data_IF_796697663092
#
_entry.id   IF_796697663092
#
_cell.length_a   1.000
_cell.length_b   1.000
_cell.length_c   1.000
_cell.angle_alpha   90.00
_cell.angle_beta   90.00
_cell.angle_gamma   90.00
#
_symmetry.space_group_name_H-M   'P 1'
#
loop_
_entity.id
_entity.type
_entity.pdbx_description
1 polymer ?
#
# COMPACT_ATOMS: atom_id res chain seq x y z
N UNK A 1 -13.35 -13.36 -11.45
CA UNK A 1 -12.16 -14.08 -11.02
C UNK A 1 -12.30 -15.59 -11.22
N UNK A 2 -10.95 -16.15 -11.42
CA UNK A 2 -11.33 -17.79 -12.35
C UNK A 2 -11.54 -18.64 -10.68
N UNK A 3 -11.19 -18.25 -9.77
CA UNK A 3 -11.83 -18.85 -8.71
C UNK A 3 -12.60 -18.68 -7.89
N UNK A 4 -13.36 -17.49 -8.63
CA UNK A 4 -14.50 -17.15 -8.21
C UNK A 4 -15.59 -17.67 -8.80
N UNK A 5 -15.26 -18.16 -9.96
CA UNK A 5 -16.23 -18.57 -11.16
C UNK A 5 -16.51 -20.40 -10.82
N UNK A 6 -15.55 -21.08 -10.42
CA UNK A 6 -15.70 -22.10 -9.45
C UNK A 6 -15.69 -22.26 -8.15
N UNK A 7 -15.64 -21.61 -7.10
CA UNK A 7 -16.36 -21.65 -5.72
C UNK A 7 -17.04 -20.83 -5.39
N UNK A 8 -17.09 -19.90 -5.78
CA UNK A 8 -18.30 -18.62 -5.66
C UNK A 8 -17.59 -17.92 -5.02
N UNK A 9 -18.48 -16.73 -4.92
CA UNK A 9 -17.83 -15.31 -4.12
C UNK A 9 -17.42 -15.62 -2.56
N UNK A 10 -18.14 -16.54 -1.89
CA UNK A 10 -17.95 -16.55 -0.41
C UNK A 10 -16.73 -17.97 -0.68
N UNK A 11 -16.63 -19.13 -1.18
CA UNK A 11 -16.21 -19.98 -0.57
C UNK A 11 -14.34 -19.99 -1.37
N UNK A 12 -14.32 -18.87 -2.54
CA UNK A 12 -12.98 -19.43 -3.16
C UNK A 12 -11.94 -18.25 -1.73
N UNK A 13 -12.52 -17.40 -1.07
CA UNK A 13 -11.26 -17.00 0.00
C UNK A 13 -11.07 -17.69 1.07
N UNK A 14 -12.13 -17.93 1.50
CA UNK A 14 -12.75 -19.48 2.79
C UNK A 14 -11.62 -19.96 2.65
N UNK A 15 -11.58 -21.03 1.38
CA UNK A 15 -11.12 -22.66 0.56
C UNK A 15 -9.54 -21.84 0.85
N UNK A 16 -9.00 -20.84 0.06
CA UNK A 16 -7.74 -20.35 0.56
C UNK A 16 -7.39 -20.07 1.79
N UNK A 17 -7.80 -19.53 2.57
CA UNK A 17 -7.56 -18.71 4.26
C UNK A 17 -7.36 -20.24 4.36
N UNK A 18 -8.48 -21.27 4.42
CA UNK A 18 -7.93 -22.89 5.43
C UNK A 18 -7.08 -23.69 4.87
N UNK A 19 -6.39 -23.60 3.67
CA UNK A 19 -5.93 -24.35 2.79
C UNK A 19 -4.20 -23.64 3.27
N UNK A 20 -4.29 -22.57 3.03
CA UNK A 20 -2.93 -21.61 3.68
C UNK A 20 -2.40 -22.18 4.94
N UNK A 21 -3.74 -21.89 6.13
CA UNK A 21 -3.17 -22.40 6.96
C UNK A 21 -3.36 -23.84 7.88
N UNK A 22 -3.86 -25.12 7.12
CA UNK A 22 -3.93 -26.40 6.97
C UNK A 22 -2.31 -26.69 6.47
N UNK A 23 -1.97 -26.21 5.08
CA UNK A 23 -0.94 -26.43 4.56
C UNK A 23 0.54 -25.98 5.56
N UNK A 24 0.53 -24.68 6.33
CA UNK A 24 1.44 -24.24 6.84
C UNK A 24 1.43 -25.53 8.20
N UNK A 25 0.63 -25.51 8.89
CA UNK A 25 0.72 -26.38 10.01
C UNK A 25 1.09 -28.19 9.73
N UNK A 26 0.66 -28.43 8.03
CA UNK A 26 1.36 -29.80 7.90
C UNK A 26 2.74 -29.67 7.55
N UNK A 27 3.60 -28.60 6.99
CA UNK A 27 4.93 -28.03 6.93
C UNK A 27 5.62 -27.81 8.45
N UNK A 28 5.16 -28.35 9.61
CA UNK A 28 5.63 -27.90 11.36
C UNK A 28 5.80 -26.13 11.33
N UNK A 29 4.83 -25.32 10.64
CA UNK A 29 4.57 -24.25 10.60
C UNK A 29 3.64 -24.18 12.12
N UNK A 30 3.98 -23.42 13.17
CA UNK A 30 3.03 -22.26 14.23
C UNK A 30 1.83 -21.75 12.98
N UNK A 31 0.52 -22.35 13.08
CA UNK A 31 -0.89 -21.52 12.57
C UNK A 31 -0.90 -20.14 12.77
N UNK A 32 -0.30 -20.10 14.37
CA UNK A 32 -0.61 -18.54 14.78
C UNK A 32 -0.02 -17.47 14.48
N UNK A 33 1.04 -18.11 13.57
CA UNK A 33 2.34 -17.00 13.43
C UNK A 33 2.20 -16.60 11.81
N UNK A 34 0.75 -17.48 11.47
CA UNK A 34 0.42 -17.34 9.56
C UNK A 34 0.15 -16.06 9.81
N UNK A 35 -0.04 -15.02 8.93
CA UNK A 35 -0.74 -13.45 8.96
C UNK A 35 -1.60 -13.69 7.39
N UNK A 36 -2.70 -13.87 7.48
CA UNK A 36 -3.07 -13.67 6.19
C UNK A 36 -3.87 -12.32 5.51
N UNK A 37 -3.88 -11.61 4.63
CA UNK A 37 -3.81 -10.53 4.30
C UNK A 37 -5.00 -10.44 2.99
N UNK A 38 -6.35 -9.83 3.24
CA UNK A 38 -6.43 -9.15 1.55
C UNK A 38 -6.09 -7.97 1.14
N UNK A 39 -5.41 -8.05 0.09
CA UNK A 39 -4.23 -7.03 -0.06
C UNK A 39 -5.28 -6.79 -1.81
N UNK A 40 -5.52 -5.33 -1.86
CA UNK A 40 -5.88 -4.27 -3.51
C UNK A 40 -5.31 -2.76 -3.55
N UNK A 41 -5.44 -2.56 -4.39
CA UNK A 41 -4.52 -1.16 -5.39
C UNK A 41 -5.65 -0.14 -5.00
N UNK A 42 -5.48 0.71 -5.29
CA UNK A 42 -6.32 2.19 -4.93
C UNK A 42 -7.17 2.52 -4.28
N UNK A 43 -6.76 1.45 -2.59
CA UNK A 43 -7.76 1.74 -1.92
C UNK A 43 -8.13 3.60 -1.08
N UNK A 44 -6.92 4.23 -1.51
CA UNK A 44 -6.55 5.15 -1.26
C UNK A 44 -7.17 6.74 -2.24
N UNK A 45 -7.89 5.85 -3.32
CA UNK A 45 -8.50 6.73 -4.39
C UNK A 45 -9.70 7.56 -3.87
N UNK A 46 -9.16 8.79 -4.74
CA UNK A 46 -10.15 9.69 -3.62
C UNK A 46 -11.52 9.62 -4.99
N UNK A 47 -11.91 9.19 -6.37
CA UNK A 47 -12.66 9.47 -7.25
C UNK A 47 -14.27 8.51 -6.99
N UNK A 48 -13.74 7.33 -5.86
CA UNK A 48 -15.02 6.62 -5.51
C UNK A 48 -15.52 6.95 -4.17
N UNK A 49 -14.93 7.83 -3.23
CA UNK A 49 -15.61 8.13 -1.97
C UNK A 49 -15.01 6.84 -1.09
N UNK A 50 -13.80 6.08 -1.63
CA UNK A 50 -13.55 4.73 -0.65
C UNK A 50 -14.65 4.03 -1.00
N UNK A 51 -15.34 3.88 -1.76
CA UNK A 51 -16.57 2.64 -2.15
C UNK A 51 -15.59 1.49 -2.25
N UNK A 52 -14.50 1.28 -3.13
CA UNK A 52 -13.87 0.26 -3.31
C UNK A 52 -13.55 -0.31 -1.63
N UNK A 53 -12.64 0.29 -0.69
CA UNK A 53 -12.12 0.03 0.56
C UNK A 53 -13.49 -0.80 1.53
N UNK A 54 -14.22 0.31 1.29
CA UNK A 54 -15.83 -0.26 2.21
C UNK A 54 -16.14 -1.18 2.10
N UNK A 55 -16.39 -1.63 0.05
CA UNK A 55 -16.48 -3.03 0.06
C UNK A 55 -15.96 -3.96 0.12
N UNK A 56 -14.66 -4.11 0.05
CA UNK A 56 -13.35 -4.40 0.78
C UNK A 56 -13.65 -5.30 2.14
N UNK A 57 -13.94 -4.22 3.09
CA UNK A 57 -14.26 -4.62 4.25
C UNK A 57 -15.35 -5.15 4.85
N UNK A 58 -16.86 -4.86 3.71
CA UNK A 58 -17.49 -5.61 3.75
C UNK A 58 -17.99 -7.66 3.33
N UNK A 59 -16.98 -7.44 2.50
CA UNK A 59 -16.85 -9.00 1.85
C UNK A 59 -15.88 -9.50 2.70
N UNK A 60 -14.58 -9.19 3.74
CA UNK A 60 -14.00 -9.15 4.45
C UNK A 60 -14.78 -9.73 5.55
N UNK A 61 -16.42 -8.97 6.11
CA UNK A 61 -16.96 -9.49 7.44
C UNK A 61 -18.00 -10.78 6.59
N UNK A 62 -18.16 -10.77 5.33
CA UNK A 62 -18.76 -11.86 5.04
C UNK A 62 -18.12 -13.40 5.00
N UNK A 63 -16.81 -13.05 4.10
CA UNK A 63 -16.15 -14.31 4.79
C UNK A 63 -15.62 -14.73 5.71
N UNK A 64 -15.41 -13.44 7.01
CA UNK A 64 -15.29 -14.00 8.32
C UNK A 64 -16.66 -14.74 9.33
N UNK A 65 -17.82 -14.92 8.48
CA UNK A 65 -18.92 -15.17 8.78
C UNK A 65 -18.89 -16.01 10.15
N UNK A 66 -19.14 -15.89 11.24
CA UNK A 66 -18.96 -16.43 12.00
C UNK A 66 -19.78 -18.07 12.57
N UNK A 67 -20.94 -18.18 11.75
CA UNK A 67 -21.90 -18.76 12.19
C UNK A 67 -21.62 -20.00 10.37
N UNK A 68 -20.58 -19.46 9.78
CA UNK A 68 -20.30 -20.49 9.00
C UNK A 68 -19.78 -21.78 9.32
N UNK A 69 -20.30 -22.94 8.83
CA UNK A 69 -19.53 -24.32 9.11
C UNK A 69 -18.70 -24.82 9.43
N UNK A 70 -17.31 -23.84 8.67
CA UNK A 70 -15.89 -23.81 8.82
C UNK A 70 -15.40 -22.39 8.46
N UNK A 71 -15.94 -21.96 10.16
CA UNK A 71 -15.83 -20.14 9.91
C UNK A 71 -13.91 -20.36 9.87
N UNK A 72 -13.24 -18.70 9.13
CA UNK A 72 -12.17 -18.61 8.88
C UNK A 72 -12.06 -16.90 9.04
N UNK A 73 -10.35 -16.66 9.55
CA UNK A 73 -10.18 -15.29 9.58
C UNK A 73 -8.99 -15.35 9.18
N UNK A 74 -9.71 -13.87 8.61
CA UNK A 74 -8.33 -12.86 7.83
C UNK A 74 -7.80 -11.94 8.83
N UNK A 75 -6.58 -12.17 8.85
CA UNK A 75 -5.73 -11.12 9.72
C UNK A 75 -5.49 -9.75 9.83
N UNK A 76 -5.45 -9.38 8.08
CA UNK A 76 -5.03 -7.94 8.02
C UNK A 76 -5.59 -7.67 6.82
N UNK A 77 -5.88 -6.37 6.75
CA UNK A 77 -5.80 -5.90 5.30
C UNK A 77 -4.49 -4.92 4.49
N UNK A 78 -4.20 -5.22 3.50
CA UNK A 78 -3.33 -5.07 3.03
C UNK A 78 -3.80 -3.67 1.38
N UNK A 79 -3.20 -2.20 1.58
CA UNK A 79 -3.12 -1.63 0.42
C UNK A 79 -1.39 -1.60 -0.52
N UNK A 80 -1.62 -1.64 -1.71
CA UNK A 80 -0.40 -1.62 -2.39
C UNK A 80 -0.17 -0.21 -2.29
N UNK A 81 -0.39 1.05 -2.52
CA UNK A 81 -0.62 2.28 -2.45
C UNK A 81 0.65 2.04 -3.76
N UNK A 82 -0.07 2.11 -4.67
CA UNK A 82 0.79 3.14 -6.26
C UNK A 82 0.57 4.45 -5.87
N UNK A 83 0.95 4.93 -5.76
CA UNK A 83 0.52 6.51 -5.96
C UNK A 83 1.09 7.71 -6.52
N UNK A 84 0.79 8.41 -6.98
CA UNK A 84 1.47 9.39 -7.52
C UNK A 84 1.28 10.90 -6.93
N UNK A 85 2.98 11.58 -6.56
CA UNK A 85 3.06 12.57 -6.09
C UNK A 85 2.45 14.01 -7.11
N UNK A 86 1.24 14.89 -7.06
CA UNK A 86 1.17 15.77 -8.32
C UNK A 86 1.86 17.10 -7.62
N UNK A 87 2.58 17.39 -8.98
CA UNK A 87 2.73 19.33 -8.98
C UNK A 87 1.62 20.34 -8.69
N UNK A 88 0.28 19.69 -8.68
CA UNK A 88 -0.68 20.08 -8.50
C UNK A 88 -1.25 20.32 -7.06
N UNK A 89 -0.93 21.38 -6.44
CA UNK A 89 -1.47 21.24 -4.98
C UNK A 89 -2.68 20.97 -4.17
N UNK A 90 -3.78 21.42 -5.29
CA UNK A 90 -4.78 20.86 -5.08
C UNK A 90 -5.68 19.40 -4.79
N UNK A 91 -4.96 18.53 -6.01
CA UNK A 91 -4.94 16.91 -6.47
C UNK A 91 -4.32 16.36 -5.16
N UNK A 92 -2.95 16.80 -4.59
CA UNK A 92 -2.21 16.64 -3.81
C UNK A 92 -2.70 16.36 -2.89
N UNK A 93 -3.39 17.73 -1.58
CA UNK A 93 -3.53 17.48 -0.93
C UNK A 93 -4.98 17.13 -0.68
N UNK A 94 -5.71 16.67 -1.53
CA UNK A 94 -6.64 15.66 -2.06
C UNK A 94 -6.39 14.60 -1.57
N UNK A 95 -5.58 13.97 -2.56
CA UNK A 95 -4.89 12.56 -1.98
C UNK A 95 -4.77 12.08 -0.78
N UNK A 96 -3.76 13.61 -0.20
CA UNK A 96 -3.18 13.47 1.32
C UNK A 96 -4.57 13.18 1.93
N UNK A 97 -5.25 14.10 1.67
CA UNK A 97 -6.97 13.75 2.26
C UNK A 97 -7.45 12.48 2.70
N UNK A 98 -7.53 11.74 1.55
CA UNK A 98 -8.09 10.40 0.94
C UNK A 98 -7.36 9.55 1.71
N UNK A 99 -5.75 9.40 1.71
CA UNK A 99 -4.92 8.53 2.58
C UNK A 99 -5.16 8.32 3.95
N UNK A 100 -5.09 9.97 4.64
CA UNK A 100 -5.27 9.45 6.18
C UNK A 100 -6.92 9.27 6.49
N UNK A 101 -8.24 9.25 5.45
CA UNK A 101 -9.69 8.85 5.80
C UNK A 101 -9.29 6.98 5.58
N UNK A 102 -8.17 6.61 4.61
CA UNK A 102 -8.31 5.64 4.32
C UNK A 102 -7.67 4.81 5.28
N UNK A 103 -6.83 5.21 6.24
CA UNK A 103 -5.87 4.56 7.27
C UNK A 103 -6.70 4.71 8.71
N UNK A 104 -7.93 5.88 8.36
CA UNK A 104 -8.84 5.69 9.46
C UNK A 104 -9.88 4.89 9.93
N UNK A 105 -10.05 4.13 8.27
CA UNK A 105 -11.41 3.33 8.00
C UNK A 105 -10.56 2.06 8.17
N UNK A 106 -9.38 1.51 7.88
CA UNK A 106 -8.38 0.34 8.08
C UNK A 106 -8.60 0.24 9.29
N UNK A 107 -8.29 1.43 10.39
CA UNK A 107 -7.76 1.03 11.48
C UNK A 107 -8.72 0.48 12.44
N UNK A 108 -10.17 1.27 11.91
CA UNK A 108 -11.68 1.06 12.53
C UNK A 108 -12.10 -0.47 12.60
N UNK A 109 -11.40 -1.03 11.97
CA UNK A 109 -11.59 -2.73 11.47
C UNK A 109 -10.94 -3.59 12.45
N UNK A 110 -9.90 -3.07 13.39
CA UNK A 110 -9.55 -3.73 14.17
C UNK A 110 -8.48 -4.78 13.83
N UNK A 111 -8.24 -5.05 12.44
CA UNK A 111 -7.35 -5.77 11.70
C UNK A 111 -5.58 -5.63 11.54
N UNK A 112 -4.98 -5.86 11.10
CA UNK A 112 -3.67 -5.50 10.75
C UNK A 112 -3.95 -5.02 9.53
N UNK A 113 -2.74 -4.17 9.34
CA UNK A 113 -2.65 -3.31 8.26
C UNK A 113 -1.61 -3.01 7.71
N UNK A 114 -1.86 -3.26 6.44
CA UNK A 114 0.01 -3.53 5.71
C UNK A 114 0.12 -2.65 4.34
N UNK A 115 1.05 -1.92 4.21
CA UNK A 115 0.99 -1.18 2.79
C UNK A 115 2.38 -2.02 1.96
N UNK A 116 1.37 -2.87 1.20
CA UNK A 116 2.24 -4.14 0.57
C UNK A 116 3.34 -3.79 -0.64
N UNK A 117 3.05 -2.41 -1.20
CA UNK A 117 3.51 -2.31 -2.49
C UNK A 117 4.18 -0.68 -2.49
N UNK A 118 4.31 0.13 -1.89
CA UNK A 118 4.55 1.39 -1.72
C UNK A 118 5.69 1.86 -3.36
N UNK A 119 4.83 2.48 -4.09
CA UNK A 119 6.03 3.45 -5.09
C UNK A 119 5.29 4.34 -5.18
N UNK A 120 6.04 5.26 -6.16
CA UNK A 120 5.19 6.79 -6.43
C UNK A 120 6.21 7.20 -7.54
N UNK A 121 5.06 7.28 -8.48
CA UNK A 121 5.31 8.48 -10.35
C UNK A 121 5.49 9.87 -9.32
N UNK A 122 4.95 10.72 -10.31
CA UNK A 122 4.91 12.00 -10.37
C UNK A 122 4.09 12.72 -11.59
N UNK A 123 3.60 13.61 -11.18
CA UNK A 123 2.53 14.07 -12.55
C UNK A 123 2.96 16.08 -12.56
N UNK A 124 2.94 16.64 -13.16
CA UNK A 124 3.34 17.53 -13.39
C UNK A 124 2.14 18.73 -12.93
N UNK A 125 1.60 20.11 -12.54
CA UNK A 125 1.00 20.93 -12.64
C UNK A 125 0.04 20.97 -14.14
N UNK A 126 0.59 20.81 -14.74
CA UNK A 126 -0.37 20.63 -16.64
C UNK A 126 -0.74 19.38 -16.91
N UNK A 127 -1.09 18.20 -15.23
CA UNK A 127 -1.39 16.83 -15.66
C UNK A 127 -0.43 15.42 -16.55
N UNK A 128 0.99 15.90 -16.45
CA UNK A 128 2.05 15.17 -17.96
C UNK A 128 2.58 14.25 -16.82
N UNK A 129 2.71 12.58 -16.93
CA UNK A 129 4.06 12.35 -16.06
C UNK A 129 4.96 12.47 -17.09
N UNK A 130 5.96 12.74 -15.57
CA UNK A 130 7.49 12.83 -15.56
C UNK A 130 8.18 11.67 -15.31
N UNK A 131 8.84 11.44 -16.23
CA UNK A 131 10.40 10.30 -16.25
C UNK A 131 10.97 10.84 -15.30
N UNK A 132 12.37 9.63 -14.76
CA UNK A 132 13.36 9.87 -13.85
C UNK A 132 14.26 11.01 -14.14
N UNK A 133 14.83 11.02 -15.44
CA UNK A 133 15.56 12.06 -15.95
C UNK A 133 14.84 13.42 -16.75
N UNK A 134 13.86 13.42 -16.58
CA UNK A 134 12.94 14.90 -16.73
C UNK A 134 12.73 15.18 -15.24
N UNK A 135 12.79 14.52 -14.37
CA UNK A 135 12.96 15.26 -12.77
C UNK A 135 13.46 16.67 -12.36
N UNK A 136 13.13 17.48 -12.09
CA UNK A 136 13.81 18.84 -11.29
C UNK A 136 14.14 18.45 -9.87
N UNK A 137 15.01 18.78 -9.22
CA UNK A 137 15.19 19.22 -7.95
C UNK A 137 14.02 19.26 -7.03
N UNK A 138 13.58 20.28 -7.51
CA UNK A 138 12.39 20.48 -6.81
C UNK A 138 10.87 19.64 -6.37
N UNK A 139 10.66 18.84 -7.68
CA UNK A 139 9.99 17.59 -7.59
C UNK A 139 10.49 16.62 -7.05
N UNK A 140 11.93 16.34 -6.82
CA UNK A 140 12.40 15.19 -6.52
C UNK A 140 12.08 15.50 -4.89
N UNK A 141 11.90 17.04 -4.20
CA UNK A 141 11.19 17.26 -2.66
C UNK A 141 10.09 16.96 -2.38
N UNK A 142 9.41 17.31 -3.51
CA UNK A 142 8.02 17.39 -3.02
C UNK A 142 7.82 15.72 -3.28
N UNK A 143 8.30 14.91 -4.03
CA UNK A 143 8.17 13.10 -4.09
C UNK A 143 8.48 12.84 -2.09
N UNK A 144 9.65 13.47 -2.07
CA UNK A 144 9.99 13.24 -0.21
C UNK A 144 9.62 13.24 0.26
N UNK A 145 8.77 14.80 0.37
CA UNK A 145 7.88 15.38 1.08
C UNK A 145 6.48 14.40 1.79
N UNK A 146 5.94 13.49 0.21
CA UNK A 146 5.13 12.80 0.46
C UNK A 146 5.34 11.68 0.84
N UNK A 147 6.60 11.06 0.78
CA UNK A 147 6.74 10.02 1.42
C UNK A 147 6.87 9.62 2.65
N UNK A 148 7.75 11.23 3.23
CA UNK A 148 7.45 11.32 4.87
C UNK A 148 5.83 11.06 5.24
N UNK A 149 5.35 12.03 4.50
CA UNK A 149 4.30 12.02 4.86
C UNK A 149 2.86 10.58 4.88
N UNK A 150 3.10 10.07 4.11
CA UNK A 150 2.45 8.70 3.96
C UNK A 150 3.01 8.00 5.22
N UNK A 151 4.57 7.81 5.67
CA UNK A 151 4.90 7.00 6.63
C UNK A 151 4.20 7.35 7.83
N UNK A 152 4.57 8.85 7.94
CA UNK A 152 4.05 9.40 9.39
C UNK A 152 2.65 8.75 9.66
N UNK A 153 1.44 9.21 8.37
CA UNK A 153 0.22 8.92 9.00
C UNK A 153 0.02 7.92 9.18
N UNK A 154 0.77 6.74 8.48
CA UNK A 154 0.37 5.58 8.85
C UNK A 154 0.57 5.21 10.31
N UNK A 155 1.87 5.52 10.66
CA UNK A 155 2.47 5.31 12.00
C UNK A 155 1.54 5.85 13.36
N UNK A 156 0.80 7.09 12.83
CA UNK A 156 -0.16 8.07 13.20
C UNK A 156 -1.50 7.75 13.60
N UNK A 157 -2.28 7.01 12.50
CA UNK A 157 -3.43 7.10 12.11
C UNK A 157 -3.89 5.37 12.57
N UNK A 158 -2.81 4.73 12.27
CA UNK A 158 -2.76 2.90 12.72
C UNK A 158 -2.60 2.93 13.93
N UNK A 159 -3.67 2.48 14.66
CA UNK A 159 -3.04 2.05 16.22
C UNK A 159 -1.69 0.81 16.18
N UNK A 160 -1.21 1.00 16.83
CA UNK A 160 0.30 -0.28 17.38
C UNK A 160 0.08 -1.15 17.33
N UNK A 161 -0.38 -1.60 17.72
CA UNK A 161 -1.28 -3.11 17.99
C UNK A 161 -1.65 -3.34 16.25
N UNK A 162 -1.70 -2.73 15.35
CA UNK A 162 -2.50 -3.06 14.08
C UNK A 162 -1.79 -2.81 12.75
N UNK A 163 -0.26 -2.35 13.70
CA UNK A 163 0.70 -1.93 12.57
C UNK A 163 1.36 -3.32 12.43
N UNK A 164 1.61 -3.74 10.66
CA UNK A 164 2.18 -5.18 10.68
C UNK A 164 3.21 -4.39 9.46
N UNK A 165 3.14 -3.53 8.99
CA UNK A 165 4.29 -3.02 8.15
C UNK A 165 4.46 -2.62 6.63
N UNK A 166 5.57 -2.04 6.00
CA UNK A 166 5.47 -1.56 4.99
C UNK A 166 6.61 -1.79 4.20
N UNK A 167 6.64 -2.20 2.75
CA UNK A 167 7.03 -2.74 1.95
C UNK A 167 7.15 -1.35 0.72
N UNK A 168 8.58 -1.32 0.44
CA UNK A 168 8.46 -0.64 -0.98
C UNK A 168 8.30 -1.13 -2.42
N UNK A 169 7.63 -1.30 -3.24
CA UNK A 169 7.44 -1.64 -5.00
C UNK A 169 9.10 -1.46 -5.11
N UNK A 170 10.03 -2.32 -5.67
CA UNK A 170 11.17 -1.69 -5.98
C UNK A 170 12.41 -0.98 -5.55
N UNK A 171 13.21 -1.55 -5.84
CA UNK A 171 14.57 -0.51 -4.89
C UNK A 171 14.62 0.72 -5.99
N UNK A 172 14.66 0.35 -7.29
CA UNK A 172 15.12 1.69 -7.88
C UNK A 172 13.78 2.34 -8.89
N UNK A 173 14.22 2.97 -9.87
CA UNK A 173 13.49 3.88 -10.52
C UNK A 173 13.11 2.83 -11.90
N UNK A 174 12.01 3.05 -12.58
CA UNK A 174 11.25 1.93 -13.35
C UNK A 174 12.35 2.23 -15.04
N UNK A 175 12.82 0.64 -15.49
CA UNK A 175 13.55 1.57 -16.62
C UNK A 175 12.23 1.67 -17.86
N UNK A 176 13.09 2.45 -18.75
CA UNK A 176 11.93 3.11 -20.12
C UNK A 176 11.22 1.78 -20.72
N UNK A 177 11.81 0.18 -20.48
CA UNK A 177 10.86 -0.51 -21.41
C UNK A 177 10.54 -1.65 -20.00
N UNK A 178 9.97 -0.56 -19.46
CA UNK A 178 9.06 -2.36 -17.83
C UNK A 178 7.85 -1.96 -18.24
N UNK A 179 7.06 -3.30 -17.69
CA UNK A 179 5.88 -3.05 -18.14
C UNK A 179 5.29 -2.61 -16.94
N UNK A 180 5.65 -2.25 -16.28
CA UNK A 180 4.70 -0.96 -14.94
C UNK A 180 5.81 0.19 -14.68
N UNK A 181 5.29 1.21 -15.12
CA UNK A 181 5.36 2.79 -14.83
C UNK A 181 6.77 2.70 -15.43
N UNK A 182 6.79 2.73 -16.89
CA UNK A 182 7.97 2.97 -17.85
C UNK A 182 8.61 4.57 -17.78
N UNK A 183 9.95 4.21 -17.07
CA UNK A 183 10.21 5.64 -17.25
C UNK A 183 10.35 6.54 -15.83
N UNK A 184 9.26 6.37 -14.84
CA UNK A 184 8.61 6.94 -13.93
C UNK A 184 10.00 6.83 -12.29
N UNK A 185 10.10 8.05 -11.90
CA UNK A 185 10.87 7.87 -10.56
C UNK A 185 10.50 7.30 -9.29
N UNK A 186 10.08 6.13 -9.66
CA UNK A 186 9.44 4.76 -8.70
C UNK A 186 10.05 4.91 -7.63
N UNK A 187 11.76 4.74 -7.27
CA UNK A 187 12.67 4.27 -6.89
C UNK A 187 12.80 4.51 -5.70
N UNK A 188 13.86 4.11 -4.36
CA UNK A 188 14.49 5.00 -3.71
C UNK A 188 15.85 5.35 -3.97
N UNK A 189 16.33 4.10 -4.62
CA UNK A 189 17.58 4.67 -5.52
C UNK A 189 17.67 4.93 -7.01
N UNK A 190 18.06 5.90 -7.69
CA UNK A 190 18.31 5.78 -9.29
C UNK A 190 18.64 4.65 -9.73
N UNK A 191 18.83 4.76 -10.97
CA UNK A 191 19.02 3.42 -12.01
C UNK A 191 20.59 3.29 -11.75
N UNK A 192 21.40 4.35 -11.24
CA UNK A 192 22.95 3.74 -10.91
C UNK A 192 23.17 3.41 -9.39
N UNK A 193 22.40 2.75 -8.67
CA UNK A 193 22.18 2.72 -6.95
C UNK A 193 22.41 3.65 -6.53
N UNK A 194 22.05 5.26 -6.71
CA UNK A 194 22.51 6.24 -6.20
C UNK A 194 21.36 6.70 -5.04
N UNK A 195 21.40 6.82 -3.81
CA UNK A 195 20.24 7.45 -3.13
C UNK A 195 19.31 8.84 -3.71
N UNK A 196 17.90 8.49 -3.52
CA UNK A 196 17.04 9.88 -3.86
C UNK A 196 17.02 10.39 -3.01
N UNK A 197 16.27 11.36 -3.15
CA UNK A 197 15.55 12.66 -2.01
C UNK A 197 14.17 11.37 -1.52
N UNK A 198 13.67 10.88 -2.14
CA UNK A 198 12.57 9.56 -1.67
C UNK A 198 13.53 8.69 -0.47
N UNK A 199 14.63 8.34 -0.59
CA UNK A 199 15.27 7.46 -0.06
C UNK A 199 15.43 8.21 1.31
N UNK A 200 15.38 9.97 1.54
CA UNK A 200 15.65 10.44 2.65
C UNK A 200 13.86 10.38 3.02
N UNK A 201 12.92 11.06 2.00
CA UNK A 201 11.30 10.99 2.75
C UNK A 201 11.20 9.56 3.57
N UNK A 202 11.70 8.22 2.97
CA UNK A 202 11.47 6.97 3.41
C UNK A 202 11.95 6.86 4.89
N UNK A 203 13.29 7.30 5.03
CA UNK A 203 13.67 7.05 6.61
C UNK A 203 13.48 7.92 7.81
N UNK A 204 13.15 9.49 6.61
CA UNK A 204 12.33 10.50 7.97
C UNK A 204 11.11 10.20 8.15
N UNK A 205 10.06 9.39 7.49
CA UNK A 205 8.98 8.81 7.48
C UNK A 205 9.01 7.81 8.90
N UNK A 206 9.97 6.82 8.68
CA UNK A 206 9.96 6.18 9.54
C UNK A 206 10.82 6.59 11.46
N UNK A 207 11.26 7.90 11.35
CA UNK A 207 11.85 8.40 12.59
C UNK A 207 13.25 8.83 12.30
N UNK A 208 14.06 8.43 11.30
CA UNK A 208 15.50 8.93 11.24
C UNK A 208 15.14 10.09 11.39
N UNK A 209 16.48 11.22 11.49
CA UNK A 209 16.42 12.66 11.70
C UNK A 209 16.34 13.34 10.72
N UNK A 210 16.05 14.63 10.50
CA UNK A 210 16.10 15.09 9.41
C UNK A 210 17.13 15.92 9.04
N UNK A 211 18.52 15.78 9.85
CA UNK A 211 19.82 16.07 8.95
C UNK A 211 20.15 15.27 7.90
N UNK A 212 19.52 14.12 7.42
CA UNK A 212 20.15 13.29 6.29
C UNK A 212 19.55 13.90 5.11
N UNK A 213 18.98 15.01 5.28
CA UNK A 213 18.12 15.79 4.65
C UNK A 213 19.26 16.97 3.96
N UNK A 214 20.45 16.84 3.94
CA UNK A 214 22.10 17.93 3.51
C UNK A 214 22.48 16.73 2.35
#
# INVERSE_FOLDING_TARGET
FYWQDYLGDIDYVRTAVRDARKSFAEHNGDPSKLKLFINDYNLEGYWDQHAKLKSLIHWIGLWEDPNAEEPVVIDGIGTQMHVTCYGDATKQAKLQSNIEEMFKLMAKTGKLVKISELDMAYEDEAGTSVTFDEMTEEQHKQMRSFYTFIIQKYFELIPQAQQYGITQWCATDSPKDSGWRPGCPTGLWDSNYLRKHTYAGFAVGLGAPEYWNK
#
